data_IF_796644923324
#
_entry.id   IF_796644923324
#
_cell.length_a   1.000
_cell.length_b   1.000
_cell.length_c   1.000
_cell.angle_alpha   90.00
_cell.angle_beta   90.00
_cell.angle_gamma   90.00
#
_symmetry.space_group_name_H-M   'P 1'
#
loop_
_entity.id
_entity.type
_entity.pdbx_description
1 polymer ?
#
# COMPACT_ATOMS: atom_id res chain seq x y z
N UNK A 1 -5.76 37.79 -18.82
CA UNK A 1 -6.09 37.35 -17.12
C UNK A 1 -6.96 36.07 -18.07
N UNK A 2 -8.39 36.25 -18.40
CA UNK A 2 -9.43 35.39 -18.33
C UNK A 2 -9.00 34.03 -20.02
N UNK A 3 -8.48 34.66 -21.10
CA UNK A 3 -8.18 33.95 -21.79
C UNK A 3 -7.23 33.47 -22.11
N UNK A 4 -5.77 33.35 -20.98
CA UNK A 4 -5.19 32.20 -20.70
C UNK A 4 -6.19 31.10 -20.18
N UNK A 5 -6.83 31.12 -19.20
CA UNK A 5 -6.88 30.04 -18.07
C UNK A 5 -8.61 29.38 -19.28
N UNK A 6 -8.99 30.06 -19.75
CA UNK A 6 -10.06 29.26 -20.96
C UNK A 6 -8.92 28.39 -22.06
N UNK A 7 -7.75 29.01 -22.53
CA UNK A 7 -7.25 28.12 -23.04
C UNK A 7 -6.20 27.30 -22.50
N UNK A 8 -5.92 27.28 -22.08
CA UNK A 8 -5.43 26.44 -20.82
C UNK A 8 -6.45 25.01 -20.69
N UNK A 9 -7.44 25.83 -19.40
CA UNK A 9 -8.59 24.64 -19.50
C UNK A 9 -9.23 23.77 -20.77
N UNK A 10 -9.20 24.63 -21.85
CA UNK A 10 -9.63 23.72 -23.49
C UNK A 10 -8.56 22.79 -23.43
N UNK A 11 -7.07 23.10 -23.85
CA UNK A 11 -6.43 22.24 -24.09
C UNK A 11 -6.37 20.64 -23.02
N UNK A 12 -6.57 21.32 -21.55
CA UNK A 12 -6.09 19.87 -20.75
C UNK A 12 -7.62 19.37 -20.38
N UNK A 13 -8.48 19.91 -21.12
CA UNK A 13 -10.29 19.34 -20.91
C UNK A 13 -10.07 17.90 -21.21
N UNK A 14 -9.52 16.72 -22.12
CA UNK A 14 -10.17 15.71 -22.77
C UNK A 14 -8.65 15.01 -21.20
N UNK A 15 -7.99 15.56 -20.47
CA UNK A 15 -7.42 14.57 -19.80
C UNK A 15 -8.05 14.09 -18.47
N UNK A 16 -7.64 13.28 -17.74
CA UNK A 16 -7.97 12.67 -16.27
C UNK A 16 -7.30 13.71 -15.37
N UNK A 17 -8.16 14.11 -14.64
CA UNK A 17 -7.36 14.80 -13.54
C UNK A 17 -6.56 14.17 -12.47
N UNK A 18 -5.12 15.16 -12.40
CA UNK A 18 -3.91 14.57 -12.06
C UNK A 18 -3.01 15.69 -11.36
N UNK A 19 -2.32 15.69 -10.46
CA UNK A 19 -1.44 16.26 -9.66
C UNK A 19 -0.42 16.96 -10.71
N UNK A 20 -0.21 16.03 -11.81
CA UNK A 20 0.58 16.36 -13.02
C UNK A 20 0.23 17.66 -13.97
N UNK A 21 -0.79 17.26 -14.19
CA UNK A 21 -1.86 18.08 -14.97
C UNK A 21 -2.67 19.48 -14.61
N UNK A 22 -2.59 19.38 -13.05
CA UNK A 22 -2.26 20.91 -12.12
C UNK A 22 -0.86 21.09 -12.25
N UNK A 23 0.10 20.42 -12.24
CA UNK A 23 1.55 21.31 -11.83
C UNK A 23 1.69 21.57 -13.08
N UNK A 24 1.66 21.11 -14.60
CA UNK A 24 1.17 21.80 -15.91
C UNK A 24 0.54 23.10 -16.04
N UNK A 25 -0.64 22.93 -15.49
CA UNK A 25 -1.56 24.27 -15.60
C UNK A 25 -0.57 25.58 -14.75
N UNK A 26 -0.28 25.37 -13.60
CA UNK A 26 0.30 26.20 -12.66
C UNK A 26 1.70 26.66 -13.35
N UNK A 27 2.39 25.39 -13.73
CA UNK A 27 3.54 25.97 -14.90
C UNK A 27 3.32 26.85 -15.73
N UNK A 28 2.22 26.95 -16.61
CA UNK A 28 1.91 27.64 -17.98
C UNK A 28 1.61 28.81 -17.43
N UNK A 29 0.67 28.67 -16.32
CA UNK A 29 0.33 30.23 -15.94
C UNK A 29 1.21 30.81 -15.22
N UNK A 30 2.38 30.34 -13.84
CA UNK A 30 3.37 30.94 -14.41
C UNK A 30 4.02 32.05 -15.29
N UNK A 31 4.53 30.83 -16.46
CA UNK A 31 5.50 31.72 -17.28
C UNK A 31 4.41 32.99 -17.99
N UNK A 32 3.32 32.39 -18.05
CA UNK A 32 2.52 33.79 -18.39
C UNK A 32 2.69 35.04 -17.64
N UNK A 33 2.88 35.16 -16.27
CA UNK A 33 2.65 36.06 -15.40
C UNK A 33 3.68 36.73 -15.71
N UNK A 34 4.70 35.92 -15.53
CA UNK A 34 6.27 36.64 -15.69
C UNK A 34 6.61 37.43 -17.09
N UNK A 35 6.07 36.99 -18.43
CA UNK A 35 5.89 37.60 -19.36
C UNK A 35 5.27 38.61 -19.43
N UNK A 36 4.21 38.77 -18.79
CA UNK A 36 3.05 40.17 -18.79
C UNK A 36 3.86 40.90 -18.16
N UNK A 37 4.72 40.47 -17.15
CA UNK A 37 5.64 41.60 -15.67
C UNK A 37 6.77 41.78 -16.55
N UNK A 38 7.54 40.94 -17.36
CA UNK A 38 8.78 41.61 -18.77
C UNK A 38 7.86 42.74 -19.78
N UNK A 39 6.19 43.63 -19.97
CA UNK A 39 6.25 43.99 -20.50
C UNK A 39 5.83 43.50 -21.53
N UNK A 40 5.54 42.67 -22.45
CA UNK A 40 5.02 41.79 -23.54
C UNK A 40 3.49 42.26 -23.49
N UNK A 41 2.88 42.30 -24.33
CA UNK A 41 1.65 42.40 -24.59
C UNK A 41 1.02 40.78 -24.72
N UNK A 42 -0.33 40.90 -24.12
CA UNK A 42 -0.91 39.85 -23.74
C UNK A 42 -0.88 38.56 -24.77
N UNK A 43 -1.39 38.86 -25.65
CA UNK A 43 -1.12 38.41 -27.08
C UNK A 43 0.34 37.52 -27.34
N UNK A 44 1.55 38.12 -27.15
CA UNK A 44 3.02 37.61 -27.60
C UNK A 44 3.27 36.76 -26.50
N UNK A 45 2.46 37.26 -24.27
CA UNK A 45 2.95 36.20 -24.05
C UNK A 45 2.17 34.78 -24.06
N UNK A 46 0.76 34.82 -24.22
CA UNK A 46 0.16 33.68 -25.16
C UNK A 46 0.93 32.92 -26.35
N UNK A 47 0.81 33.44 -27.15
CA UNK A 47 1.70 33.02 -28.09
C UNK A 47 3.22 32.42 -27.78
N UNK A 48 3.69 32.81 -26.82
CA UNK A 48 5.10 31.95 -26.52
C UNK A 48 4.92 31.07 -25.37
N UNK A 49 4.05 31.06 -24.41
CA UNK A 49 3.77 29.81 -23.40
C UNK A 49 3.22 29.21 -24.58
N UNK A 50 2.16 29.04 -25.54
CA UNK A 50 1.42 28.10 -26.46
C UNK A 50 3.51 26.84 -27.35
N UNK A 51 4.30 27.79 -27.98
CA UNK A 51 5.45 27.93 -28.26
C UNK A 51 5.88 27.07 -27.21
N UNK A 52 6.38 27.10 -26.24
CA UNK A 52 7.07 26.61 -24.88
C UNK A 52 6.03 25.29 -24.71
N UNK A 53 5.31 25.41 -24.25
CA UNK A 53 4.39 24.52 -24.23
C UNK A 53 4.17 23.39 -25.66
N UNK A 54 5.39 22.76 -25.47
CA UNK A 54 5.32 21.71 -26.48
C UNK A 54 4.59 20.47 -26.33
N UNK A 55 3.46 20.91 -27.20
CA UNK A 55 1.58 20.25 -26.24
C UNK A 55 2.52 18.75 -27.11
N UNK A 56 3.48 18.73 -27.67
CA UNK A 56 3.47 17.02 -27.84
C UNK A 56 4.57 16.53 -26.72
N UNK A 57 5.35 17.01 -26.47
CA UNK A 57 6.63 16.31 -25.31
C UNK A 57 5.20 16.66 -24.28
N UNK A 58 4.42 17.64 -23.73
CA UNK A 58 3.37 17.72 -22.58
C UNK A 58 2.58 16.68 -22.52
N UNK A 59 1.75 16.61 -23.97
CA UNK A 59 1.26 15.23 -23.54
C UNK A 59 2.16 14.12 -23.93
N UNK A 60 2.69 13.91 -24.27
CA UNK A 60 3.65 12.46 -24.24
C UNK A 60 4.48 12.60 -22.95
N UNK A 61 4.36 13.17 -22.26
CA UNK A 61 4.60 13.15 -20.61
C UNK A 61 3.22 13.00 -19.80
N UNK A 62 1.96 13.23 -19.77
CA UNK A 62 1.05 13.02 -19.33
C UNK A 62 0.45 11.81 -20.08
N UNK A 63 0.85 11.14 -21.08
CA UNK A 63 0.41 10.02 -21.97
C UNK A 63 1.67 9.04 -21.37
N UNK A 64 2.84 9.29 -21.20
CA UNK A 64 3.59 8.24 -20.74
C UNK A 64 3.41 7.87 -19.19
N UNK A 65 3.35 9.09 -18.46
CA UNK A 65 2.40 8.79 -16.98
C UNK A 65 1.42 8.26 -16.72
N UNK A 66 0.50 8.61 -17.73
CA UNK A 66 -0.94 7.53 -17.78
C UNK A 66 -0.71 6.42 -18.78
N UNK A 67 0.86 6.53 -18.85
CA UNK A 67 0.86 4.89 -20.04
C UNK A 67 1.72 4.07 -18.74
N UNK A 68 1.10 2.82 -18.67
CA UNK A 68 1.15 1.74 -17.52
C UNK A 68 2.55 1.02 -17.54
N UNK A 69 3.03 1.80 -16.50
CA UNK A 69 4.80 1.39 -15.44
C UNK A 69 5.30 0.00 -15.92
N UNK A 70 3.88 -1.35 -15.71
CA UNK A 70 4.30 -1.88 -16.47
C UNK A 70 3.15 -2.50 -17.56
N UNK A 71 4.05 -2.86 -18.85
CA UNK A 71 3.96 -3.45 -19.92
C UNK A 71 3.16 -4.71 -19.79
N UNK A 72 1.99 -4.39 -19.45
CA UNK A 72 1.02 -6.23 -19.93
C UNK A 72 -0.18 -5.45 -21.07
N UNK A 73 -0.24 -6.41 -22.06
CA UNK A 73 -1.16 -6.72 -22.76
C UNK A 73 -2.61 -6.38 -21.75
N UNK A 74 -3.15 -5.64 -22.52
CA UNK A 74 -5.15 -5.51 -21.89
C UNK A 74 -5.42 -6.86 -21.96
N UNK A 75 -5.63 -7.51 -20.46
CA UNK A 75 -5.97 -8.32 -20.28
C UNK A 75 -7.76 -8.77 -21.06
N UNK A 76 -7.99 -9.61 -20.96
CA UNK A 76 -8.95 -9.55 -22.35
C UNK A 76 -10.09 -9.41 -20.64
N UNK A 77 -11.43 -8.41 -21.36
CA UNK A 77 -12.74 -8.04 -20.34
C UNK A 77 -13.01 -9.36 -19.74
N UNK A 78 -13.28 -10.60 -20.20
CA UNK A 78 -13.32 -11.46 -20.20
C UNK A 78 -12.78 -12.08 -18.88
N UNK A 79 -11.49 -12.20 -18.89
CA UNK A 79 -11.02 -12.72 -17.82
C UNK A 79 -11.15 -11.57 -16.47
N UNK A 80 -11.15 -10.25 -16.56
CA UNK A 80 -11.44 -9.43 -15.51
C UNK A 80 -12.48 -9.78 -15.08
N UNK A 81 -13.65 -9.70 -15.57
CA UNK A 81 -14.86 -10.18 -15.59
C UNK A 81 -15.22 -11.36 -14.37
N UNK A 82 -14.31 -12.40 -14.90
CA UNK A 82 -14.02 -14.01 -14.18
C UNK A 82 -13.24 -13.72 -12.88
N UNK A 83 -12.43 -13.02 -12.64
CA UNK A 83 -11.20 -12.79 -11.49
C UNK A 83 -12.25 -11.95 -10.48
N UNK A 84 -12.97 -11.04 -11.12
CA UNK A 84 -13.95 -9.95 -10.12
C UNK A 84 -15.32 -10.77 -9.46
N UNK A 85 -15.98 -11.67 -10.39
CA UNK A 85 -16.71 -12.51 -9.75
C UNK A 85 -15.97 -13.73 -9.29
N UNK A 86 -14.91 -14.49 -9.25
CA UNK A 86 -14.46 -15.59 -8.42
C UNK A 86 -14.12 -14.38 -6.93
N UNK A 87 -13.61 -13.27 -6.71
CA UNK A 87 -13.29 -12.58 -5.51
C UNK A 87 -14.74 -12.53 -5.06
N UNK A 88 -15.49 -11.83 -5.51
CA UNK A 88 -16.88 -11.54 -4.58
C UNK A 88 -17.06 -12.84 -4.33
N UNK A 89 -16.68 -13.77 -4.48
CA UNK A 89 -17.62 -15.04 -3.75
C UNK A 89 -16.81 -15.24 -3.08
N UNK A 90 -15.52 -15.12 -3.21
CA UNK A 90 -14.46 -15.43 -2.39
C UNK A 90 -14.30 -14.70 -0.46
N UNK A 91 -14.62 -13.07 -0.56
CA UNK A 91 -14.94 -12.17 0.18
C UNK A 91 -15.45 -12.72 1.07
N UNK A 92 -16.42 -13.10 1.26
CA UNK A 92 -17.47 -13.21 2.59
C UNK A 92 -16.73 -15.05 3.17
N UNK A 93 -16.55 -16.02 2.48
CA UNK A 93 -15.47 -16.91 2.79
C UNK A 93 -14.31 -16.62 3.47
N UNK A 94 -13.41 -15.93 3.24
CA UNK A 94 -11.98 -15.10 3.50
C UNK A 94 -12.56 -14.68 4.90
N UNK A 95 -13.53 -13.58 5.45
CA UNK A 95 -13.63 -13.06 6.53
C UNK A 95 -13.82 -14.01 7.60
N UNK A 96 -15.02 -15.11 6.98
CA UNK A 96 -15.63 -16.12 7.79
C UNK A 96 -14.03 -17.05 8.00
N UNK A 97 -13.54 -17.63 7.36
CA UNK A 97 -12.08 -18.36 7.47
C UNK A 97 -11.68 -17.35 8.65
N UNK A 98 -10.62 -16.52 8.46
CA UNK A 98 -10.39 -16.04 9.39
C UNK A 98 -10.97 -15.85 10.78
N UNK A 99 -12.16 -15.29 11.12
CA UNK A 99 -13.28 -15.87 12.20
C UNK A 99 -12.58 -16.79 12.35
N UNK A 100 -12.79 -17.81 12.04
CA UNK A 100 -12.71 -19.22 11.94
C UNK A 100 -11.20 -19.92 12.95
N UNK A 101 -10.40 -19.09 12.00
CA UNK A 101 -8.76 -19.68 12.47
C UNK A 101 -8.52 -18.49 13.55
N UNK A 102 -9.21 -18.06 14.09
CA UNK A 102 -8.60 -16.96 15.45
C UNK A 102 -9.86 -17.80 16.67
N UNK A 103 -10.91 -18.39 16.15
CA UNK A 103 -11.17 -19.20 17.05
C UNK A 103 -10.65 -20.53 17.71
N UNK A 104 -10.00 -21.45 16.29
CA UNK A 104 -9.11 -22.31 16.62
C UNK A 104 -8.03 -21.85 17.34
N UNK A 105 -7.31 -20.55 16.91
CA UNK A 105 -6.03 -20.39 18.23
C UNK A 105 -6.72 -20.14 19.27
N UNK A 106 -7.79 -19.35 19.87
CA UNK A 106 -8.28 -19.30 21.27
C UNK A 106 -8.52 -20.76 22.11
N UNK A 107 -9.44 -21.68 20.85
CA UNK A 107 -9.10 -23.08 21.27
C UNK A 107 -7.95 -23.75 21.85
N UNK A 108 -6.93 -23.60 21.25
CA UNK A 108 -6.38 -23.89 21.38
C UNK A 108 -5.39 -23.79 22.92
N UNK A 109 -5.49 -22.19 23.16
CA UNK A 109 -4.90 -22.03 23.88
C UNK A 109 -5.73 -22.42 25.71
N UNK A 110 -7.22 -22.41 25.46
CA UNK A 110 -7.87 -22.66 26.14
C UNK A 110 -7.43 -24.19 26.51
N UNK A 111 -7.68 -25.01 25.17
CA UNK A 111 -7.60 -26.71 25.71
C UNK A 111 -6.42 -26.82 25.59
N UNK A 112 -4.99 -26.44 25.75
CA UNK A 112 -3.73 -26.12 26.46
C UNK A 112 -4.22 -26.02 28.21
N UNK A 113 -5.06 -24.76 28.69
CA UNK A 113 -4.46 -25.24 29.93
C UNK A 113 -5.45 -26.05 30.98
N UNK A 114 -6.67 -26.15 30.14
CA UNK A 114 -7.46 -27.48 30.53
C UNK A 114 -6.67 -28.88 30.58
N UNK A 115 -5.99 -29.39 29.64
CA UNK A 115 -4.78 -30.36 29.35
C UNK A 115 -4.00 -30.45 30.94
N UNK A 116 -3.46 -29.50 30.96
CA UNK A 116 -2.15 -28.99 32.22
C UNK A 116 -2.86 -29.31 33.02
N UNK A 117 -4.17 -28.57 33.58
CA UNK A 117 -4.89 -28.98 35.05
C UNK A 117 -5.37 -30.13 35.29
N UNK A 118 -6.13 -31.14 34.18
CA UNK A 118 -6.42 -32.31 34.33
C UNK A 118 -6.04 -33.49 33.97
N UNK A 119 -5.04 -33.39 33.18
CA UNK A 119 -4.10 -34.54 32.82
C UNK A 119 -3.49 -35.13 33.35
N UNK A 120 -2.32 -33.79 33.96
CA UNK A 120 -1.30 -34.10 34.44
C UNK A 120 -0.16 -34.42 33.40
N UNK A 121 -0.31 -34.48 32.45
CA UNK A 121 0.49 -34.95 31.30
C UNK A 121 1.29 -34.31 30.13
N UNK A 122 2.24 -33.82 30.31
CA UNK A 122 2.94 -32.66 28.99
C UNK A 122 2.79 -32.71 28.26
N UNK A 123 3.06 -33.65 27.63
CA UNK A 123 2.49 -34.59 26.16
C UNK A 123 0.55 -34.02 25.39
N UNK A 124 0.09 -34.36 26.07
CA UNK A 124 -1.31 -33.75 25.93
C UNK A 124 -1.25 -32.19 26.45
N UNK A 125 -0.91 -31.42 27.03
CA UNK A 125 -0.66 -30.06 26.95
C UNK A 125 -0.05 -29.18 25.68
N UNK A 126 0.94 -29.79 25.50
CA UNK A 126 1.69 -29.73 23.82
C UNK A 126 0.65 -29.74 22.51
N UNK A 127 0.15 -30.79 22.85
CA UNK A 127 -0.63 -31.42 21.47
C UNK A 127 -2.01 -30.22 21.37
N UNK A 128 -2.59 -30.32 22.62
CA UNK A 128 -3.88 -29.52 22.79
C UNK A 128 -3.45 -27.97 22.23
N UNK A 129 -2.16 -27.52 22.62
CA UNK A 129 -1.88 -25.90 21.92
C UNK A 129 -1.39 -26.30 20.35
N UNK A 130 -0.78 -27.63 20.00
CA UNK A 130 0.09 -27.10 18.80
C UNK A 130 -1.06 -27.73 17.55
N UNK A 131 -2.02 -28.65 17.89
CA UNK A 131 -2.50 -29.20 16.86
C UNK A 131 -3.57 -28.04 16.11
N UNK A 132 -4.38 -27.51 17.44
CA UNK A 132 -5.42 -26.22 16.94
C UNK A 132 -4.59 -25.07 16.16
N UNK A 133 -3.61 -24.67 16.56
CA UNK A 133 -2.73 -23.81 16.34
C UNK A 133 -2.22 -23.90 15.20
N UNK A 134 -1.68 -25.29 14.74
CA UNK A 134 -1.07 -25.26 13.00
C UNK A 134 -2.24 -25.20 12.05
N UNK A 135 -3.54 -25.66 12.62
CA UNK A 135 -4.63 -25.62 11.52
C UNK A 135 -5.09 -24.34 11.46
N UNK A 136 -5.04 -23.20 12.59
CA UNK A 136 -5.29 -22.39 12.20
C UNK A 136 -3.96 -21.76 11.56
N UNK A 137 -2.98 -21.40 11.81
CA UNK A 137 -2.13 -21.17 10.78
C UNK A 137 -2.00 -21.54 9.60
N UNK A 138 -1.92 -22.72 9.20
CA UNK A 138 -2.37 -22.95 8.04
C UNK A 138 -3.63 -22.62 7.14
N UNK A 139 -4.92 -22.53 7.78
CA UNK A 139 -6.06 -21.64 7.34
C UNK A 139 -5.59 -20.26 7.09
N UNK A 140 -4.75 -19.32 7.93
CA UNK A 140 -4.91 -18.33 7.63
C UNK A 140 -3.57 -18.18 6.23
N UNK A 141 -2.77 -18.98 6.20
CA UNK A 141 -1.38 -18.99 5.22
C UNK A 141 -2.27 -19.32 3.93
N UNK A 142 -2.92 -19.82 3.60
CA UNK A 142 -4.03 -20.74 2.71
C UNK A 142 -5.18 -19.46 2.04
N UNK A 143 -5.65 -19.38 3.21
CA UNK A 143 -6.69 -17.51 2.85
C UNK A 143 -5.68 -16.41 2.87
N UNK A 144 -5.06 -16.37 3.38
CA UNK A 144 -4.19 -15.14 3.27
C UNK A 144 -3.14 -14.71 1.29
N UNK A 145 -2.77 -16.06 1.27
CA UNK A 145 -2.19 -15.96 0.12
C UNK A 145 -3.23 -15.56 -1.23
N UNK A 146 -4.32 -16.55 -0.99
CA UNK A 146 -5.61 -16.23 -2.23
C UNK A 146 -6.02 -15.25 -1.86
N UNK A 147 -6.56 -14.32 -0.93
CA UNK A 147 -6.71 -12.76 -0.82
C UNK A 147 -5.45 -12.04 -1.20
N UNK A 148 -3.79 -12.23 -1.19
CA UNK A 148 -2.92 -11.90 -1.89
C UNK A 148 -3.20 -11.51 -3.71
N UNK A 149 -3.06 -13.30 -4.06
CA UNK A 149 -3.51 -13.33 -5.62
C UNK A 149 -4.10 -12.46 -5.76
N UNK A 150 -5.48 -12.47 -5.49
CA UNK A 150 -6.62 -11.54 -6.47
C UNK A 150 -5.84 -10.25 -5.76
N UNK A 151 -5.23 -9.57 -4.96
CA UNK A 151 -5.27 -8.43 -4.84
C UNK A 151 -3.95 -7.97 -5.43
N UNK A 152 -2.80 -8.69 -6.05
CA UNK A 152 -1.28 -8.32 -6.88
C UNK A 152 -2.39 -8.17 -8.50
N UNK A 153 -3.45 -8.83 -8.89
CA UNK A 153 -4.10 -9.24 -10.17
C UNK A 153 -4.91 -7.64 -10.36
N UNK A 154 -5.54 -7.08 -9.15
CA UNK A 154 -6.67 -5.88 -9.42
C UNK A 154 -5.72 -4.77 -9.02
N UNK A 155 -4.17 -4.77 -8.41
CA UNK A 155 -3.51 -3.89 -8.67
C UNK A 155 -3.07 -3.72 -9.86
N UNK A 156 -2.29 -4.80 -10.24
CA UNK A 156 -1.71 -4.75 -11.70
C UNK A 156 -2.41 -4.34 -12.92
N UNK A 157 -4.09 -4.87 -12.91
CA UNK A 157 -5.12 -4.01 -14.01
C UNK A 157 -5.81 -2.85 -13.47
N UNK A 158 -5.96 -2.16 -12.57
CA UNK A 158 -6.45 -0.85 -11.82
C UNK A 158 -7.37 -1.21 -11.44
N UNK A 159 -7.99 -2.68 -11.25
CA UNK A 159 -9.38 -3.25 -11.51
C UNK A 159 -10.14 -2.33 -10.05
N UNK A 160 -9.74 -1.55 -9.71
CA UNK A 160 -10.65 -0.88 -8.28
C UNK A 160 -12.23 -0.46 -8.24
N UNK A 161 -12.47 -0.30 -8.88
CA UNK A 161 -13.95 -0.51 -9.64
C UNK A 161 -14.54 -1.51 -8.92
N UNK A 162 -14.25 -2.56 -9.11
CA UNK A 162 -14.76 -4.21 -8.96
C UNK A 162 -14.24 -4.37 -7.20
N UNK A 163 -13.70 -3.22 -6.47
CA UNK A 163 -13.33 -3.56 -4.93
C UNK A 163 -14.31 -2.66 -3.94
N UNK A 164 -14.38 -2.80 -2.80
CA UNK A 164 -15.14 -2.02 -1.93
C UNK A 164 -14.75 -1.04 -1.72
N UNK A 165 -15.66 0.23 -1.43
CA UNK A 165 -15.06 1.75 -1.59
C UNK A 165 -14.21 1.85 -0.51
N UNK A 166 -13.80 1.58 0.65
CA UNK A 166 -12.79 1.59 1.47
C UNK A 166 -11.29 0.70 0.58
N UNK A 167 -11.43 -0.52 0.16
CA UNK A 167 -10.16 -1.03 -0.58
C UNK A 167 -9.68 -0.36 -1.54
N UNK A 168 -10.68 0.00 -2.57
CA UNK A 168 -10.17 1.01 -3.91
C UNK A 168 -9.49 2.31 -3.21
N UNK A 169 -9.90 2.91 -2.57
CA UNK A 169 -9.61 4.23 -1.81
C UNK A 169 -8.09 3.98 -1.05
N UNK A 170 -8.23 2.54 -0.42
CA UNK A 170 -6.51 2.24 0.37
C UNK A 170 -5.49 1.74 -1.01
N UNK A 171 -6.17 1.57 -1.89
CA UNK A 171 -5.42 1.29 -3.27
C UNK A 171 -4.86 2.46 -4.06
N UNK A 172 -6.16 3.21 -4.20
CA UNK A 172 -5.76 4.49 -4.89
C UNK A 172 -5.05 5.72 -4.13
N UNK A 173 -4.52 5.48 -2.97
CA UNK A 173 -4.13 6.38 -1.89
C UNK A 173 -2.19 5.52 -1.97
N UNK A 174 -2.35 4.30 -1.73
CA UNK A 174 -0.86 3.72 -2.33
C UNK A 174 -0.81 3.53 -3.26
N UNK A 175 -1.37 4.17 -4.45
CA UNK A 175 -0.61 3.88 -6.04
C UNK A 175 -0.27 5.60 -6.22
N UNK A 176 -1.25 6.27 -5.90
CA UNK A 176 -0.76 8.11 -5.37
C UNK A 176 0.63 8.24 -4.65
N UNK A 177 0.56 7.48 -3.64
CA UNK A 177 1.46 7.79 -2.66
C UNK A 177 3.03 6.82 -3.23
N UNK A 178 2.80 5.85 -3.92
CA UNK A 178 4.30 5.54 -4.70
C UNK A 178 4.46 6.90 -6.24
N UNK A 179 3.84 7.19 -6.45
CA UNK A 179 3.30 8.33 -7.75
C UNK A 179 4.04 9.29 -7.15
N UNK A 180 3.88 10.42 -5.86
CA UNK A 180 3.95 11.12 -5.11
C UNK A 180 5.18 11.09 -4.72
N UNK A 181 6.43 10.14 -4.44
CA UNK A 181 7.71 9.89 -4.55
C UNK A 181 8.80 10.39 -4.94
N UNK A 182 8.67 11.03 -6.35
CA UNK A 182 9.49 11.20 -7.16
C UNK A 182 10.59 12.01 -6.71
N UNK A 183 11.09 11.75 -5.71
CA UNK A 183 13.03 12.03 -5.31
C UNK A 183 13.66 10.73 -4.85
N UNK A 184 14.76 10.85 -5.52
CA UNK A 184 15.63 9.72 -5.03
C UNK A 184 16.47 9.26 -3.77
N UNK A 185 16.20 11.11 -3.19
CA UNK A 185 16.86 10.99 -1.67
C UNK A 185 15.55 10.43 -0.55
N UNK A 186 14.66 11.11 -1.30
CA UNK A 186 13.15 10.60 0.00
C UNK A 186 13.03 9.27 -0.03
N UNK A 187 12.87 8.63 -1.28
CA UNK A 187 13.23 7.28 -1.37
C UNK A 187 14.18 6.49 -0.61
N UNK A 188 15.68 7.35 -0.44
CA UNK A 188 16.53 6.49 0.37
C UNK A 188 16.68 6.85 1.57
N UNK A 189 15.68 7.70 2.23
CA UNK A 189 15.12 8.13 3.58
C UNK A 189 14.14 7.01 4.04
N UNK A 190 12.99 6.69 3.29
CA UNK A 190 12.12 6.20 3.44
C UNK A 190 12.49 4.61 3.55
N UNK A 191 13.54 4.18 2.76
CA UNK A 191 13.49 2.78 2.68
C UNK A 191 14.76 2.41 3.81
N UNK A 192 15.60 3.63 4.35
CA UNK A 192 16.34 3.51 5.49
C UNK A 192 15.64 3.71 6.65
N UNK A 193 14.27 4.04 6.65
CA UNK A 193 13.54 3.67 8.00
C UNK A 193 12.96 2.59 8.11
N UNK A 194 12.24 2.58 6.86
CA UNK A 194 11.85 0.61 6.79
C UNK A 194 12.70 -0.36 7.18
N UNK A 195 13.87 -0.12 6.47
CA UNK A 195 15.10 -1.23 6.71
C UNK A 195 15.15 -1.30 8.25
N UNK A 196 15.39 0.32 9.10
CA UNK A 196 15.51 0.09 10.58
C UNK A 196 14.52 -0.59 11.11
N UNK A 197 13.59 -0.38 10.38
CA UNK A 197 11.91 -0.53 11.41
C UNK A 197 11.95 -2.47 11.68
N UNK A 198 12.09 -2.62 10.22
CA UNK A 198 11.98 -4.49 9.86
C UNK A 198 13.51 -4.98 10.54
N UNK A 199 14.66 -4.65 10.95
CA UNK A 199 15.52 -4.69 11.51
C UNK A 199 15.34 -4.97 12.87
N UNK A 200 15.11 -3.57 13.40
CA UNK A 200 14.70 -3.63 15.15
C UNK A 200 13.54 -4.62 15.01
N UNK A 201 12.68 -5.27 14.53
CA UNK A 201 11.26 -5.97 15.24
C UNK A 201 12.16 -7.18 15.10
N UNK A 202 12.72 -7.58 14.02
CA UNK A 202 13.76 -9.04 13.70
C UNK A 202 14.74 -8.83 15.04
N UNK A 203 15.65 -8.07 15.72
CA UNK A 203 16.66 -7.99 16.74
C UNK A 203 15.84 -7.80 17.64
N UNK A 204 14.52 -7.58 18.19
CA UNK A 204 13.61 -7.57 19.05
C UNK A 204 13.56 -9.13 19.41
N UNK A 205 12.78 -9.83 18.25
CA UNK A 205 12.32 -10.95 18.19
C UNK A 205 13.54 -12.02 18.90
N UNK A 206 14.63 -11.69 17.96
CA UNK A 206 15.89 -12.87 18.25
C UNK A 206 15.94 -12.53 20.09
N UNK A 207 16.19 -11.17 20.78
CA UNK A 207 16.02 -10.22 21.95
C UNK A 207 15.74 -11.64 23.28
N UNK A 208 13.87 -11.47 22.77
CA UNK A 208 13.13 -11.96 23.19
C UNK A 208 13.38 -13.38 23.27
N UNK A 209 13.52 -14.32 22.46
CA UNK A 209 13.85 -15.79 22.22
C UNK A 209 15.20 -15.93 22.99
N UNK A 210 16.48 -14.98 23.18
CA UNK A 210 17.21 -15.64 23.54
C UNK A 210 17.09 -15.13 25.38
N UNK A 211 16.25 -14.38 25.89
CA UNK A 211 15.81 -13.68 26.97
C UNK A 211 15.35 -15.44 27.80
N UNK A 212 14.05 -15.83 26.63
CA UNK A 212 13.57 -16.79 27.09
C UNK A 212 14.22 -18.01 27.44
N UNK A 213 14.81 -18.57 26.34
CA UNK A 213 15.99 -19.82 26.18
C UNK A 213 17.38 -19.93 27.11
N UNK A 214 17.67 -18.63 27.44
CA UNK A 214 18.84 -18.47 28.43
C UNK A 214 18.93 -18.42 29.28
N UNK A 215 17.60 -17.17 29.78
CA UNK A 215 17.38 -16.78 31.07
C UNK A 215 16.13 -17.35 31.95
N UNK A 216 15.13 -18.06 31.33
CA UNK A 216 13.58 -18.26 31.65
C UNK A 216 12.89 -16.97 31.94
N UNK A 217 12.99 -16.29 30.97
CA UNK A 217 12.39 -14.46 31.62
C UNK A 217 11.65 -14.34 30.51
N UNK A 218 10.63 -15.52 30.14
CA UNK A 218 9.97 -15.47 29.12
C UNK A 218 8.63 -14.45 29.88
N UNK A 219 8.15 -14.23 31.39
CA UNK A 219 7.39 -13.54 31.75
C UNK A 219 7.85 -11.86 32.13
N UNK A 220 9.25 -11.74 32.39
CA UNK A 220 9.50 -10.57 31.88
C UNK A 220 10.04 -9.59 30.62
N UNK A 221 10.05 -10.72 29.77
CA UNK A 221 11.00 -10.58 28.44
C UNK A 221 9.85 -9.79 27.55
N UNK A 222 8.78 -9.53 27.93
CA UNK A 222 7.97 -8.97 26.88
C UNK A 222 8.33 -7.09 26.86
N UNK A 223 8.81 -7.04 27.68
CA UNK A 223 9.20 -5.90 28.09
C UNK A 223 10.26 -5.24 26.68
N UNK A 224 10.97 -5.85 26.18
CA UNK A 224 11.78 -5.75 25.45
C UNK A 224 10.54 -5.13 24.20
N UNK A 225 9.53 -5.95 23.83
CA UNK A 225 8.47 -4.87 22.69
C UNK A 225 8.29 -3.90 22.84
N UNK A 226 7.96 -3.58 24.60
CA UNK A 226 7.46 -1.59 25.01
C UNK A 226 8.44 -1.10 24.47
N UNK A 227 9.97 -1.59 24.52
CA UNK A 227 11.42 -0.52 24.03
C UNK A 227 11.20 -0.64 22.96
N UNK A 228 11.39 -1.85 22.23
CA UNK A 228 11.03 -1.71 20.72
C UNK A 228 10.06 -0.81 20.23
N UNK A 229 9.25 -0.45 20.70
CA UNK A 229 7.96 0.17 19.99
C UNK A 229 8.28 1.38 20.54
N UNK A 230 8.81 2.15 21.78
CA UNK A 230 9.03 3.25 21.96
C UNK A 230 10.24 3.86 20.85
N UNK A 231 11.50 3.12 20.85
CA UNK A 231 12.02 3.10 19.49
C UNK A 231 11.34 3.18 18.25
N UNK A 232 10.62 2.25 17.64
CA UNK A 232 10.15 2.68 16.55
C UNK A 232 9.02 3.94 16.17
N UNK A 233 8.80 4.72 17.34
CA UNK A 233 8.21 5.74 17.65
C UNK A 233 8.91 7.30 17.03
N UNK A 234 10.28 6.93 17.71
CA UNK A 234 11.48 7.77 17.11
C UNK A 234 11.69 8.31 16.11
N UNK A 235 12.02 6.31 15.49
CA UNK A 235 12.52 6.35 14.01
C UNK A 235 11.58 6.70 12.99
N UNK A 236 9.96 6.79 13.46
CA UNK A 236 9.11 7.43 12.75
C UNK A 236 8.74 9.20 12.41
N UNK A 237 9.61 9.68 13.44
CA UNK A 237 9.46 10.79 13.82
C UNK A 237 10.71 11.69 13.20
N UNK A 238 12.17 11.26 12.98
CA UNK A 238 13.17 11.44 12.68
C UNK A 238 13.60 11.46 10.89
#
# INVERSE_FOLDING_TARGET
>A
MDNLHKYIDTVFQNYPDSPTKDALKDEAEAKYRARIDEGLSEAEALGSVIQELDLESTRQKLENEAAPIFGRPDVPEEEKRKMAAGFRKFQPRFAVGIGLGVVLAIAGIVLSAVAGIYFNNPALTVIAFFVPIAVAVFLFIVLGMRYSSYMSFFRANRMYEYLSADEANRMLRLEYRYKMHPGEDGYKKERRREAASSVLWLITVIAFLLLGFLGDLWHPGWIVFLVAAAIQTLISLL
#
